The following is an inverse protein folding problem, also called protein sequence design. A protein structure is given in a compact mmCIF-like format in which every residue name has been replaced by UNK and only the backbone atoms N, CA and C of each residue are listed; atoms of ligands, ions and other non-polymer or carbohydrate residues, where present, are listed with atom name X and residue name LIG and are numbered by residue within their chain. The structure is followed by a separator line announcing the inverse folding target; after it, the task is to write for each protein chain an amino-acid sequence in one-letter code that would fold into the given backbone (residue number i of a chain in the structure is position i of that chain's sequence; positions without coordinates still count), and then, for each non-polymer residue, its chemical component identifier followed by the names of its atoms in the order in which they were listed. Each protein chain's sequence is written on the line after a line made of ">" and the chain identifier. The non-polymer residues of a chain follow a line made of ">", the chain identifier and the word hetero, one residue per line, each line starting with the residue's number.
data_IF_638852113174
#
_entry.id   IF_638852113174
#
_cell.length_a   1.000
_cell.length_b   1.000
_cell.length_c   1.000
_cell.angle_alpha   90.00
_cell.angle_beta   90.00
_cell.angle_gamma   90.00
#
_symmetry.space_group_name_H-M   'P 1'
#
loop_
_entity.id
_entity.type
_entity.pdbx_description
1 polymer ?
#
# COMPACT_ATOMS: atom_id res chain seq x y z
N UNK A 1 32.38 -11.66 38.87
CA UNK A 1 32.89 -10.92 37.97
C UNK A 1 32.82 -11.17 36.48
N UNK A 2 31.88 -11.05 35.99
CA UNK A 2 31.02 -12.11 34.54
C UNK A 2 31.66 -11.14 33.18
N UNK A 3 32.43 -11.34 32.62
CA UNK A 3 32.97 -10.98 31.58
C UNK A 3 31.84 -10.00 30.50
N UNK A 4 32.21 -9.30 29.91
CA UNK A 4 31.60 -8.75 28.88
C UNK A 4 31.06 -9.70 27.55
N UNK A 5 30.57 -9.71 27.07
CA UNK A 5 30.39 -10.06 25.85
C UNK A 5 30.13 -9.07 24.73
N UNK A 6 30.91 -8.90 23.75
CA UNK A 6 31.20 -7.89 22.77
C UNK A 6 29.67 -8.36 22.18
N UNK A 7 28.60 -7.43 21.91
CA UNK A 7 27.24 -7.28 21.23
C UNK A 7 27.89 -6.75 20.06
N UNK A 8 27.74 -8.06 18.53
CA UNK A 8 28.02 -7.92 17.63
C UNK A 8 26.81 -6.98 16.92
N UNK A 9 27.15 -5.81 16.58
CA UNK A 9 26.12 -5.25 15.42
C UNK A 9 25.59 -5.75 14.52
N UNK A 10 24.91 -6.62 14.13
CA UNK A 10 24.34 -6.85 13.44
C UNK A 10 23.03 -6.20 12.78
N UNK A 11 23.56 -5.13 11.96
CA UNK A 11 22.64 -3.96 11.17
C UNK A 11 22.05 -4.95 10.23
N UNK A 12 20.47 -5.01 10.30
CA UNK A 12 20.14 -5.63 9.04
C UNK A 12 19.33 -7.42 9.56
N UNK A 13 17.78 -6.71 10.66
CA UNK A 13 16.69 -7.97 10.83
C UNK A 13 16.42 -7.91 9.70
N UNK A 14 15.32 -8.68 9.14
CA UNK A 14 14.23 -8.79 8.36
C UNK A 14 12.92 -7.77 8.39
N UNK A 15 12.65 -7.19 7.74
CA UNK A 15 11.96 -6.38 7.71
C UNK A 15 10.68 -6.64 8.41
N UNK A 16 10.44 -6.02 9.87
CA UNK A 16 8.70 -6.11 10.30
C UNK A 16 8.10 -5.46 9.88
N UNK A 17 6.73 -5.47 9.34
CA UNK A 17 5.47 -4.66 9.27
C UNK A 17 4.52 -4.49 9.90
N UNK A 18 3.95 -3.48 11.11
CA UNK A 18 2.46 -3.28 11.26
C UNK A 18 1.87 -2.98 10.33
N UNK A 19 0.39 -3.47 10.55
CA UNK A 19 -0.94 -4.07 9.63
C UNK A 19 -1.78 -2.61 10.64
N UNK A 20 -1.71 -1.91 10.33
CA UNK A 20 -3.35 -0.96 10.70
C UNK A 20 -4.39 -0.96 9.66
N UNK A 21 -5.23 -1.77 9.56
CA UNK A 21 -6.52 -1.57 9.17
C UNK A 21 -7.55 -0.42 8.72
N UNK A 22 -7.79 -0.34 7.82
CA UNK A 22 -8.27 1.08 7.13
C UNK A 22 -9.13 0.67 5.40
N UNK A 23 -9.60 1.87 5.46
CA UNK A 23 -9.97 2.25 3.83
C UNK A 23 -9.35 3.24 3.08
N UNK A 24 -9.11 2.75 1.42
CA UNK A 24 -8.95 3.72 0.64
C UNK A 24 -9.88 4.10 0.24
N UNK A 25 -10.00 5.34 -0.29
CA UNK A 25 -11.08 6.27 -0.70
C UNK A 25 -10.62 6.83 -2.26
N UNK A 26 -10.79 6.37 -3.41
CA UNK A 26 -10.67 6.79 -4.56
C UNK A 26 -11.15 8.04 -4.73
N UNK A 27 -9.79 9.39 -5.03
CA UNK A 27 -10.43 11.06 -5.06
C UNK A 27 -10.29 10.98 -6.43
N UNK A 28 -9.00 10.47 -7.46
CA UNK A 28 -9.01 10.73 -8.49
C UNK A 28 -8.60 9.41 -9.63
N UNK A 29 -9.16 10.05 -10.92
CA UNK A 29 -8.43 8.91 -11.98
C UNK A 29 -8.47 9.88 -13.21
N UNK A 30 -7.04 9.34 -13.55
CA UNK A 30 -6.52 10.48 -14.96
C UNK A 30 -5.90 9.56 -15.65
N UNK A 31 -6.35 9.61 -16.80
CA UNK A 31 -5.53 9.23 -17.78
C UNK A 31 -4.01 9.62 -17.65
N UNK A 32 -3.16 8.54 -18.27
CA UNK A 32 -1.71 8.61 -18.80
C UNK A 32 -1.43 8.97 -20.10
N UNK A 33 -0.34 9.63 -20.60
CA UNK A 33 -0.03 10.26 -21.89
C UNK A 33 -0.36 8.81 -22.73
N UNK A 34 0.27 7.67 -22.20
CA UNK A 34 0.35 6.68 -23.31
C UNK A 34 -1.58 6.29 -23.96
N UNK A 35 -2.65 6.53 -22.99
CA UNK A 35 -4.19 6.36 -23.14
C UNK A 35 -4.71 5.14 -22.66
N UNK A 36 -3.44 4.02 -22.23
CA UNK A 36 -3.48 2.57 -21.75
C UNK A 36 -3.73 2.46 -20.11
N UNK A 37 -3.22 3.43 -19.59
CA UNK A 37 -2.75 3.34 -18.15
C UNK A 37 -3.56 4.54 -17.06
N UNK A 38 -3.72 4.30 -15.92
CA UNK A 38 -4.18 5.31 -15.01
C UNK A 38 -4.20 6.19 -14.15
N UNK A 39 -3.71 6.83 -14.13
CA UNK A 39 -2.79 7.41 -12.32
C UNK A 39 -4.29 7.48 -11.34
N UNK A 40 -4.43 6.82 -10.60
CA UNK A 40 -5.57 6.61 -9.31
C UNK A 40 -4.82 6.81 -8.32
N UNK A 41 -5.57 7.95 -7.78
CA UNK A 41 -5.35 8.51 -6.58
C UNK A 41 -6.29 8.16 -5.27
N UNK A 42 -6.20 8.24 -4.68
CA UNK A 42 -6.65 7.83 -3.46
C UNK A 42 -6.35 8.35 -1.85
N UNK A 43 -7.00 8.87 -1.19
CA UNK A 43 -6.98 9.01 0.37
C UNK A 43 -7.32 7.82 1.25
N UNK A 44 -6.00 7.24 2.49
CA UNK A 44 -6.46 6.34 3.16
C UNK A 44 -7.03 6.81 4.82
N UNK A 45 -8.33 5.80 5.43
CA UNK A 45 -8.62 6.16 6.82
C UNK A 45 -8.40 5.37 7.17
N UNK A 46 -7.44 5.65 8.73
CA UNK A 46 -7.71 4.36 9.85
C UNK A 46 -8.69 4.07 10.31
N UNK A 47 -8.85 3.05 10.90
CA UNK A 47 -9.83 2.60 12.08
C UNK A 47 -10.76 3.72 12.82
N UNK A 48 -10.05 4.02 13.29
CA UNK A 48 -10.06 5.18 13.95
C UNK A 48 -10.67 6.67 13.26
N UNK A 49 -10.52 6.38 12.22
CA UNK A 49 -11.51 7.70 10.97
C UNK A 49 -10.25 8.35 11.00
N UNK A 50 -9.07 8.27 11.30
CA UNK A 50 -7.89 9.68 10.95
C UNK A 50 -7.76 9.48 9.54
N UNK A 51 -7.31 10.13 8.83
CA UNK A 51 -6.93 10.72 7.76
C UNK A 51 -5.57 10.85 7.12
N UNK A 52 -4.86 10.04 6.82
CA UNK A 52 -3.16 10.30 6.12
C UNK A 52 -3.23 11.70 5.04
N UNK A 53 -2.56 12.40 6.05
CA UNK A 53 -2.51 13.75 5.30
C UNK A 53 -2.09 13.81 3.42
N UNK A 54 -1.40 12.58 3.47
CA UNK A 54 -1.32 12.07 1.91
C UNK A 54 -2.16 12.04 1.34
N UNK A 55 -2.04 12.00 -0.04
CA UNK A 55 -2.59 11.40 -1.33
C UNK A 55 -1.88 10.19 -1.55
N UNK A 56 -2.02 9.09 -2.40
CA UNK A 56 -1.38 7.96 -2.65
C UNK A 56 -2.04 7.72 -3.87
N UNK A 57 -0.80 6.79 -4.42
CA UNK A 57 -1.58 6.24 -6.14
C UNK A 57 -1.57 4.51 -6.00
N UNK A 58 -2.46 3.93 -6.15
CA UNK A 58 -2.50 2.84 -6.57
C UNK A 58 -1.88 2.16 -7.74
N UNK A 59 -1.39 1.32 -7.56
CA UNK A 59 -0.68 -0.03 -8.50
C UNK A 59 -1.46 -1.45 -8.87
N UNK A 60 -1.32 -1.73 -8.90
CA UNK A 60 -1.29 -3.12 -9.49
C UNK A 60 -0.15 -4.05 -9.07
N UNK A 61 -0.45 -5.39 -9.26
CA UNK A 61 -0.24 -6.28 -8.52
C UNK A 61 1.37 -6.38 -9.38
N UNK A 62 1.66 -5.66 -10.27
CA UNK A 62 3.10 -6.01 -10.93
C UNK A 62 3.71 -4.24 -10.55
N UNK A 63 3.28 -3.71 -9.76
CA UNK A 63 4.16 -2.10 -9.04
C UNK A 63 3.57 -1.13 -10.84
N UNK A 64 2.23 -1.34 -11.45
CA UNK A 64 1.86 -0.48 -12.33
C UNK A 64 0.96 0.29 -12.48
N UNK A 65 1.25 1.44 -12.91
CA UNK A 65 -0.09 2.32 -12.81
C UNK A 65 -1.98 1.49 -13.51
N UNK A 66 -2.87 1.64 -12.93
CA UNK A 66 -3.79 0.45 -13.49
C UNK A 66 -3.77 0.71 -15.31
N UNK A 67 -4.37 -0.69 -15.98
CA UNK A 67 -5.15 -0.29 -16.87
C UNK A 67 -6.39 -0.35 -16.99
N UNK A 68 -7.43 0.10 -17.97
CA UNK A 68 -8.78 0.23 -18.16
C UNK A 68 -9.60 -0.81 -17.57
N UNK A 69 -8.96 -1.83 -18.19
CA UNK A 69 -9.82 -3.48 -17.48
C UNK A 69 -9.33 -3.85 -16.49
N UNK A 70 -8.19 -3.56 -15.44
CA UNK A 70 -8.09 -3.02 -14.23
C UNK A 70 -9.67 -2.62 -13.30
N UNK A 71 -9.58 -0.95 -14.07
CA UNK A 71 -10.51 -0.21 -13.12
C UNK A 71 -11.85 -1.06 -13.57
N UNK A 72 -12.45 -1.34 -14.90
CA UNK A 72 -13.56 -1.97 -14.96
C UNK A 72 -13.83 -3.30 -13.90
N UNK A 73 -12.75 -4.15 -14.19
CA UNK A 73 -12.84 -5.30 -13.49
C UNK A 73 -13.05 -5.34 -12.23
N UNK A 74 -12.23 -4.16 -11.22
CA UNK A 74 -12.52 -3.57 -9.47
C UNK A 74 -13.56 -2.95 -9.05
N UNK A 75 -14.40 -2.15 -10.74
CA UNK A 75 -15.29 -1.42 -10.24
C UNK A 75 -14.78 -0.06 -9.58
N UNK A 76 -13.45 0.27 -10.13
CA UNK A 76 -12.90 1.24 -9.49
C UNK A 76 -13.31 2.66 -10.28
N UNK A 77 -13.82 3.39 -9.14
CA UNK A 77 -14.63 5.28 -9.51
C UNK A 77 -14.13 5.75 -8.38
N UNK A 78 -14.44 7.25 -9.15
CA UNK A 78 -13.88 8.15 -8.09
C UNK A 78 -15.06 8.08 -6.92
N UNK A 79 -14.56 8.06 -5.58
CA UNK A 79 -15.78 8.26 -4.46
C UNK A 79 -15.78 6.88 -4.18
N UNK A 80 -15.11 5.15 -4.75
CA UNK A 80 -15.48 4.47 -4.16
C UNK A 80 -14.69 3.74 -2.65
N UNK A 81 -14.75 3.36 -1.76
CA UNK A 81 -14.11 3.00 -0.51
C UNK A 81 -13.78 1.11 -0.98
N UNK A 82 -12.14 1.32 -0.81
CA UNK A 82 -11.67 -0.30 -0.65
C UNK A 82 -11.06 -0.66 0.64
N UNK A 83 -11.68 -1.85 1.22
CA UNK A 83 -11.17 -1.68 2.59
C UNK A 83 -9.47 -2.62 2.26
N UNK A 84 -8.75 -2.41 3.22
CA UNK A 84 -7.16 -2.57 2.78
C UNK A 84 -5.86 -2.41 4.55
N UNK A 85 -4.65 -2.45 4.18
CA UNK A 85 -4.12 -2.04 5.26
C UNK A 85 -3.24 -1.60 4.85
N UNK A 86 -2.72 -0.49 5.81
CA UNK A 86 -1.90 0.61 6.06
C UNK A 86 -0.54 -0.20 6.60
N UNK A 87 0.98 -0.77 5.95
CA UNK A 87 1.74 -1.29 6.07
C UNK A 87 2.73 -0.25 6.30
N UNK A 88 3.05 -0.65 7.86
CA UNK A 88 4.34 0.56 8.34
C UNK A 88 5.53 -0.04 8.58
N UNK A 89 6.63 -0.11 8.36
CA UNK A 89 7.75 -0.38 8.90
C UNK A 89 8.26 0.10 10.12
N UNK A 90 8.55 -1.32 10.81
CA UNK A 90 9.05 -0.85 12.50
C UNK A 90 10.49 -1.41 12.94
N UNK A 91 11.04 -2.07 11.47
CA UNK A 91 12.53 -2.14 11.61
C UNK A 91 13.32 -2.45 10.06
N UNK A 92 14.03 -1.81 9.79
CA UNK A 92 14.64 -1.65 8.59
C UNK A 92 14.24 -0.24 7.75
N UNK A 93 15.36 0.13 6.91
CA UNK A 93 15.09 1.33 5.62
C UNK A 93 14.43 1.26 4.08
N UNK A 94 13.51 -0.17 3.59
CA UNK A 94 13.03 -0.61 3.03
C UNK A 94 11.99 0.33 3.30
N UNK A 95 11.36 1.36 2.27
CA UNK A 95 10.43 1.68 2.16
C UNK A 95 9.07 1.97 2.81
N UNK A 96 9.19 3.46 3.47
CA UNK A 96 8.80 3.70 4.46
C UNK A 96 6.77 3.43 4.65
N UNK A 97 6.43 3.44 3.88
CA UNK A 97 4.24 2.98 3.87
C UNK A 97 4.08 2.28 2.53
N UNK A 98 3.85 1.08 2.39
CA UNK A 98 3.04 0.37 1.88
C UNK A 98 0.95 0.02 1.99
N UNK A 99 0.37 0.37 0.98
CA UNK A 99 -0.97 0.20 1.28
C UNK A 99 -1.18 -0.99 0.47
N UNK A 100 -2.42 -2.03 1.16
CA UNK A 100 -2.43 -3.26 0.57
C UNK A 100 -4.16 -3.38 1.04
N UNK A 101 -3.88 -3.76 -0.27
CA UNK A 101 -5.67 -3.92 -0.72
C UNK A 101 -6.20 -5.12 -1.41
N UNK A 102 -6.69 -6.24 -0.47
CA UNK A 102 -6.65 -7.60 -0.73
C UNK A 102 -7.79 -8.16 -1.74
N UNK A 103 -8.85 -7.21 -1.92
CA UNK A 103 -9.55 -7.36 -2.61
C UNK A 103 -9.37 -6.74 -4.35
N UNK A 104 -8.22 -6.07 -4.56
CA UNK A 104 -7.85 -6.15 -5.23
C UNK A 104 -6.48 -6.95 -6.15
N UNK A 105 -6.13 -7.66 -5.60
CA UNK A 105 -5.29 -8.72 -5.58
C UNK A 105 -5.54 -9.63 -6.25
N UNK A 106 -5.60 -9.98 -7.27
CA UNK A 106 -6.53 -11.24 -8.04
C UNK A 106 -5.78 -12.35 -7.31
N UNK A 107 -6.98 -13.29 -7.02
CA UNK A 107 -6.56 -14.47 -6.87
C UNK A 107 -5.65 -15.39 -7.40
N UNK A 108 -4.26 -15.12 -7.25
CA UNK A 108 -3.38 -16.18 -7.29
C UNK A 108 -3.21 -16.67 -6.04
N UNK A 109 -4.20 -17.78 -5.15
CA UNK A 109 -3.35 -18.90 -4.48
C UNK A 109 -3.54 -19.78 -5.30
N UNK A 110 -2.15 -21.03 -5.07
CA UNK A 110 -1.34 -21.22 -4.06
C UNK A 110 -0.05 -21.21 -5.27
#
# INVERSE_FOLDING_TARGET
>A
MSIHSPKEFRVGGPCEYEYHPGVGRIVSINPLPDGKRFEVSFEFYREDNSREERTHFLYDNHFQHPSREFLEKNNITVGKVIPGYLMSITKGTCTPILFSFPRLKDNRAP
#
